data_IF_284145969749
#
_entry.id   IF_284145969749
#
_cell.length_a   1.000
_cell.length_b   1.000
_cell.length_c   1.000
_cell.angle_alpha   90.00
_cell.angle_beta   90.00
_cell.angle_gamma   90.00
#
_symmetry.space_group_name_H-M   'P 1'
#
loop_
_entity.id
_entity.type
_entity.pdbx_description
1 polymer ?
#
# COMPACT_ATOMS: atom_id res chain seq x y z
N UNK A 1 4.09 15.73 9.00
CA UNK A 1 3.78 14.45 8.71
C UNK A 1 4.72 14.33 7.69
N UNK A 2 5.80 13.50 7.18
CA UNK A 2 6.30 13.35 6.17
C UNK A 2 5.59 12.47 5.59
N UNK A 3 5.62 12.03 4.00
CA UNK A 3 4.77 11.74 2.92
C UNK A 3 5.13 10.50 2.79
N UNK A 4 4.02 9.91 2.85
CA UNK A 4 4.27 8.06 2.62
C UNK A 4 4.18 7.78 1.20
N UNK A 5 4.58 7.16 0.70
CA UNK A 5 4.79 5.91 -0.26
C UNK A 5 4.77 4.76 -0.42
N UNK A 6 4.09 3.85 -1.34
CA UNK A 6 3.85 2.58 -1.32
C UNK A 6 4.35 2.35 -2.32
N UNK A 7 5.54 1.50 -2.53
CA UNK A 7 5.99 0.90 -3.62
C UNK A 7 5.64 -0.68 -3.85
N UNK A 8 5.16 -0.46 -5.13
CA UNK A 8 4.42 -1.97 -5.67
C UNK A 8 4.99 -1.94 -6.85
N UNK A 9 5.75 -3.07 -7.55
CA UNK A 9 6.49 -3.24 -8.90
C UNK A 9 7.33 -2.16 -8.63
N UNK A 10 7.28 -1.72 -10.38
CA UNK A 10 8.09 -0.72 -10.90
C UNK A 10 6.94 0.77 -10.09
N UNK A 11 6.21 1.22 -9.66
CA UNK A 11 5.17 1.56 -9.61
C UNK A 11 4.97 2.43 -7.96
N UNK A 12 4.85 3.81 -8.26
CA UNK A 12 5.57 5.02 -6.48
C UNK A 12 3.91 5.21 -6.88
N UNK A 13 3.06 5.00 -5.74
CA UNK A 13 1.68 5.45 -4.89
C UNK A 13 1.63 6.34 -3.49
N UNK A 14 1.74 7.70 -3.65
CA UNK A 14 1.59 8.43 -2.09
C UNK A 14 0.10 7.62 -1.42
N UNK A 15 0.58 7.91 -0.39
CA UNK A 15 -0.65 6.87 0.90
C UNK A 15 -0.90 7.57 1.85
N UNK A 16 -2.15 7.71 2.18
CA UNK A 16 -2.57 8.15 3.44
C UNK A 16 -2.40 7.16 4.76
N UNK A 17 -2.15 8.03 5.93
CA UNK A 17 -2.11 6.76 7.22
C UNK A 17 -3.37 5.25 7.26
N UNK A 18 -4.69 5.95 6.70
CA UNK A 18 -5.60 4.90 6.44
C UNK A 18 -5.79 4.00 5.14
N UNK A 19 -4.80 4.49 4.11
CA UNK A 19 -4.53 3.40 3.24
C UNK A 19 -3.18 2.42 3.00
N UNK A 20 -2.27 2.79 4.05
CA UNK A 20 -1.12 2.30 4.97
C UNK A 20 -1.76 0.80 6.24
N UNK A 21 -2.87 1.45 6.85
CA UNK A 21 -3.42 0.40 7.42
C UNK A 21 -4.62 -0.64 6.97
N UNK A 22 -5.07 -0.01 6.25
CA UNK A 22 -5.71 -1.16 4.63
C UNK A 22 -4.53 -1.84 4.36
N UNK A 23 -3.72 -1.56 3.88
CA UNK A 23 -2.75 -2.44 3.46
C UNK A 23 -2.21 -3.28 3.98
N UNK A 24 -1.54 -2.84 5.40
CA UNK A 24 -1.25 -3.91 6.54
C UNK A 24 -2.49 -5.18 6.82
N UNK A 25 -3.92 -4.62 7.01
CA UNK A 25 -4.77 -6.06 6.94
C UNK A 25 -4.66 -6.71 5.45
N UNK A 26 -4.02 -6.07 4.23
CA UNK A 26 -4.60 -7.26 3.46
C UNK A 26 -3.20 -8.16 3.12
N UNK A 27 -1.96 -7.46 3.47
CA UNK A 27 -0.84 -8.39 3.47
C UNK A 27 -1.12 -9.70 4.73
N UNK A 28 -1.54 -8.97 5.53
CA UNK A 28 -1.71 -10.15 6.95
C UNK A 28 -2.61 -11.64 6.53
N UNK A 29 -3.97 -10.90 5.79
CA UNK A 29 -4.78 -11.82 5.09
C UNK A 29 -4.35 -12.44 3.71
N UNK A 30 -3.01 -12.29 3.19
CA UNK A 30 -2.56 -12.65 2.17
C UNK A 30 -1.43 -13.82 2.78
N UNK A 31 -0.75 -13.17 3.46
CA UNK A 31 0.73 -13.50 3.50
C UNK A 31 0.59 -14.46 4.92
N UNK A 32 -0.42 -14.32 5.70
CA UNK A 32 -0.81 -14.88 7.73
C UNK A 32 -1.89 -16.33 7.04
N UNK A 33 -2.60 -15.74 6.49
CA UNK A 33 -4.29 -16.60 6.61
C UNK A 33 -3.68 -17.13 5.45
N UNK A 34 -2.76 -17.21 3.96
CA UNK A 34 -2.83 -18.12 2.74
C UNK A 34 -4.04 -17.78 1.87
N UNK A 35 -4.60 -16.55 1.77
CA UNK A 35 -6.03 -16.15 1.11
C UNK A 35 -5.48 -15.94 -0.48
N UNK A 36 -4.39 -16.09 -0.84
CA UNK A 36 -3.78 -16.44 -2.47
C UNK A 36 -4.07 -14.90 -2.89
N UNK A 37 -4.20 -14.09 -2.86
CA UNK A 37 -4.42 -12.47 -3.25
C UNK A 37 -5.66 -11.89 -2.31
N UNK A 38 -5.91 -10.20 -2.46
CA UNK A 38 -6.13 -9.54 -1.88
C UNK A 38 -6.79 -8.53 -2.45
N UNK A 39 -7.81 -7.55 -2.79
CA UNK A 39 -7.60 -6.45 -3.96
C UNK A 39 -7.56 -4.92 -3.29
N UNK A 40 -6.72 -4.30 -3.20
CA UNK A 40 -6.59 -2.99 -2.04
C UNK A 40 -6.87 -1.75 -2.82
N UNK A 41 -8.07 -0.99 -2.34
CA UNK A 41 -8.01 0.43 -3.29
C UNK A 41 -7.67 1.40 -2.21
N UNK A 42 -6.59 2.21 -2.88
CA UNK A 42 -6.18 3.46 -2.45
C UNK A 42 -6.64 4.62 -2.39
N UNK A 43 -7.52 4.83 -3.08
CA UNK A 43 -8.10 6.39 -3.84
C UNK A 43 -9.52 5.75 -3.91
N UNK A 44 -10.47 5.04 -2.91
CA UNK A 44 -11.92 5.02 -2.49
C UNK A 44 -12.67 5.65 -3.27
N UNK A 45 -12.64 7.33 -2.59
CA UNK A 45 -13.36 8.12 -2.96
C UNK A 45 -12.66 8.92 -3.81
N UNK A 46 -11.90 8.74 -4.75
CA UNK A 46 -11.48 9.64 -5.73
C UNK A 46 -11.94 9.53 -7.37
N UNK A 47 -11.90 10.58 -7.87
CA UNK A 47 -12.46 9.80 -9.32
C UNK A 47 -11.56 9.22 -10.50
N UNK A 48 -10.33 8.93 -9.95
CA UNK A 48 -9.27 7.71 -10.14
C UNK A 48 -9.14 6.74 -9.12
N UNK A 49 -9.89 5.88 -9.33
CA UNK A 49 -10.11 5.04 -7.89
C UNK A 49 -8.63 3.90 -8.42
N UNK A 50 -7.76 4.07 -7.72
CA UNK A 50 -6.30 3.21 -7.69
C UNK A 50 -6.68 1.85 -7.15
N UNK A 51 -6.64 0.77 -7.19
CA UNK A 51 -6.28 -0.53 -7.35
C UNK A 51 -5.28 -1.54 -7.28
N UNK A 52 -4.99 -1.94 -6.32
CA UNK A 52 -3.74 -2.97 -6.23
C UNK A 52 -4.28 -4.61 -5.86
N UNK A 53 -3.63 -5.26 -7.01
CA UNK A 53 -3.95 -6.30 -6.66
C UNK A 53 -2.91 -6.86 -5.55
N UNK A 54 -2.95 -7.25 -4.13
CA UNK A 54 -1.87 -7.86 -3.43
C UNK A 54 -2.13 -9.40 -3.40
N UNK A 55 -0.67 -10.24 -3.60
CA UNK A 55 -0.48 -11.39 -4.27
C UNK A 55 0.88 -11.73 -3.55
N UNK A 56 0.70 -12.98 -2.74
CA UNK A 56 2.68 -13.85 -2.29
C UNK A 56 3.31 -13.75 -3.76
N UNK A 57 4.73 -12.94 -3.62
CA UNK A 57 5.69 -12.62 -4.45
C UNK A 57 5.66 -11.56 -5.04
N UNK A 58 4.80 -10.91 -4.82
CA UNK A 58 5.04 -9.31 -5.28
C UNK A 58 5.79 -8.61 -4.30
N UNK A 59 6.72 -7.92 -4.58
CA UNK A 59 7.20 -7.31 -3.95
C UNK A 59 7.15 -6.06 -3.45
N UNK A 60 6.42 -5.47 -2.61
CA UNK A 60 5.74 -4.35 -1.60
C UNK A 60 6.73 -3.78 -0.34
N UNK A 61 6.70 -2.18 -0.65
CA UNK A 61 7.64 -1.90 0.50
C UNK A 61 6.95 -0.23 0.80
N UNK A 62 7.11 0.20 1.75
CA UNK A 62 6.83 1.68 2.48
C UNK A 62 7.77 2.36 2.91
N UNK A 63 7.85 3.37 1.55
CA UNK A 63 8.61 4.29 1.78
C UNK A 63 8.38 5.43 2.14
N UNK A 64 9.32 6.29 3.89
CA UNK A 64 9.06 7.71 4.13
C UNK A 64 9.55 8.50 3.51
N UNK A 65 9.29 9.37 2.86
CA UNK A 65 10.09 10.80 2.46
C UNK A 65 10.42 10.77 3.92
N UNK A 66 12.40 11.15 3.69
CA UNK A 66 12.85 11.61 4.83
C UNK A 66 12.38 12.99 5.24
N UNK A 67 12.14 13.27 6.22
CA UNK A 67 11.88 14.57 6.81
C UNK A 67 12.88 15.13 6.85
N UNK A 68 13.05 16.53 6.58
CA UNK A 68 13.92 17.31 6.05
C UNK A 68 14.31 17.76 7.56
N UNK A 69 15.73 17.54 8.53
CA UNK A 69 15.84 17.24 9.85
C UNK A 69 15.99 18.57 10.14
N UNK A 70 15.02 18.97 11.15
CA UNK A 70 15.39 20.12 12.04
C UNK A 70 17.01 20.56 11.84
#
# INVERSE_FOLDING_TARGET
>A
MPNRFLRYGDQRYLITKEAEARLNRALDKVYEHGAGHEWLHLYRDTEAPCRLLIASGVPITIETEPGLGD
#
